data_IF_443018105936
#
_entry.id   IF_443018105936
#
_cell.length_a   1.000
_cell.length_b   1.000
_cell.length_c   1.000
_cell.angle_alpha   90.00
_cell.angle_beta   90.00
_cell.angle_gamma   90.00
#
_symmetry.space_group_name_H-M   'P 1'
#
loop_
_entity.id
_entity.type
_entity.pdbx_description
1 polymer ?
#
# COMPACT_ATOMS: atom_id res chain seq x y z
N UNK A 1 -22.08 17.04 -9.30
CA UNK A 1 -20.77 17.67 -9.79
C UNK A 1 -20.18 17.35 -11.33
N UNK A 2 -20.67 15.98 -11.53
CA UNK A 2 -20.38 15.79 -13.17
C UNK A 2 -21.21 16.59 -13.95
N UNK A 3 -22.71 17.02 -13.26
CA UNK A 3 -23.78 17.51 -14.71
C UNK A 3 -22.60 19.29 -14.71
N UNK A 4 -22.81 19.77 -13.32
CA UNK A 4 -21.64 21.33 -13.62
C UNK A 4 -21.29 21.14 -14.33
N UNK A 5 -19.73 20.69 -13.94
CA UNK A 5 -18.33 20.41 -15.06
C UNK A 5 -19.15 20.10 -16.71
N UNK A 6 -19.88 19.44 -16.87
CA UNK A 6 -20.00 19.14 -17.97
C UNK A 6 -21.14 19.99 -19.10
N UNK A 7 -21.45 20.64 -18.10
CA UNK A 7 -22.22 22.31 -18.69
C UNK A 7 -21.54 23.03 -18.57
N UNK A 8 -19.89 23.56 -18.50
CA UNK A 8 -19.38 24.42 -18.49
C UNK A 8 -18.49 24.06 -20.16
N UNK A 9 -18.16 22.51 -20.12
CA UNK A 9 -17.47 22.51 -21.44
C UNK A 9 -17.96 22.11 -22.56
N UNK A 10 -18.72 21.50 -22.39
CA UNK A 10 -19.36 20.72 -23.56
C UNK A 10 -19.65 21.78 -24.51
N UNK A 11 -19.42 21.57 -25.86
CA UNK A 11 -19.44 22.70 -26.83
C UNK A 11 -18.67 23.90 -26.77
N UNK A 12 -17.87 23.74 -25.82
CA UNK A 12 -17.24 25.51 -26.11
C UNK A 12 -15.53 25.32 -26.35
N UNK A 13 -15.37 23.80 -26.41
CA UNK A 13 -13.97 23.78 -27.56
C UNK A 13 -14.18 23.07 -28.55
N UNK A 14 -13.38 22.75 -29.41
CA UNK A 14 -13.73 22.15 -30.92
C UNK A 14 -12.39 21.58 -30.97
N UNK A 15 -13.03 20.06 -31.19
CA UNK A 15 -11.90 18.84 -31.61
C UNK A 15 -11.08 18.77 -30.20
N UNK A 16 -11.96 18.17 -28.68
CA UNK A 16 -11.44 18.35 -27.93
C UNK A 16 -11.72 17.24 -27.39
N UNK A 17 -11.20 16.30 -26.91
CA UNK A 17 -11.41 15.05 -25.60
C UNK A 17 -10.82 15.15 -24.59
N UNK A 18 -11.94 15.81 -23.39
CA UNK A 18 -11.30 16.09 -22.09
C UNK A 18 -11.30 14.86 -21.90
N UNK A 19 -10.49 13.86 -20.84
CA UNK A 19 -10.18 13.06 -19.88
C UNK A 19 -9.95 13.66 -18.93
N UNK A 20 -11.09 13.04 -17.59
CA UNK A 20 -10.60 13.53 -16.11
C UNK A 20 -10.78 12.14 -15.56
N UNK A 21 -9.44 11.66 -14.54
CA UNK A 21 -9.11 10.29 -14.24
C UNK A 21 -8.49 10.97 -12.73
N UNK A 22 -8.57 9.85 -11.87
CA UNK A 22 -7.39 9.80 -10.51
C UNK A 22 -6.75 8.54 -10.39
N UNK A 23 -5.58 8.76 -9.79
CA UNK A 23 -5.16 7.62 -9.70
C UNK A 23 -5.19 6.49 -8.65
N UNK A 24 -6.21 6.77 -7.38
CA UNK A 24 -6.68 5.79 -6.54
C UNK A 24 -7.81 6.93 -5.74
N UNK A 25 -8.45 5.90 -5.03
CA UNK A 25 -9.79 6.92 -4.10
C UNK A 25 -8.54 6.78 -2.80
N UNK A 26 -9.88 6.99 -1.46
CA UNK A 26 -9.70 6.73 -0.53
C UNK A 26 -10.27 6.51 0.58
N UNK A 27 -9.45 5.59 2.06
CA UNK A 27 -10.30 5.58 2.60
C UNK A 27 -9.70 5.95 4.40
N UNK A 28 -11.10 5.77 5.09
CA UNK A 28 -10.95 6.17 6.44
C UNK A 28 -10.21 5.94 7.49
N UNK A 29 -9.10 6.02 7.82
CA UNK A 29 -8.34 5.63 9.08
C UNK A 29 -8.15 6.74 9.93
N UNK A 30 -7.89 5.92 11.45
CA UNK A 30 -7.72 6.29 12.66
C UNK A 30 -6.20 6.43 13.17
N UNK A 31 -5.40 6.96 13.61
CA UNK A 31 -4.21 7.39 13.83
C UNK A 31 -3.96 6.71 15.47
N UNK A 32 -5.40 6.69 16.32
CA UNK A 32 -5.81 6.04 17.55
C UNK A 32 -5.29 4.68 17.39
N UNK A 33 -6.18 3.86 16.31
CA UNK A 33 -6.27 2.47 16.15
C UNK A 33 -5.08 2.00 15.40
N UNK A 34 -4.03 2.66 14.76
CA UNK A 34 -2.89 2.48 14.35
C UNK A 34 -2.11 1.03 14.76
N UNK A 35 -1.80 -0.14 14.14
CA UNK A 35 -1.06 -1.29 14.61
C UNK A 35 0.62 -0.62 14.22
N UNK A 36 1.30 -0.32 15.21
CA UNK A 36 2.90 -0.51 14.80
C UNK A 36 3.35 -2.05 14.97
N UNK A 37 3.96 -2.68 14.18
CA UNK A 37 4.05 -3.76 13.78
C UNK A 37 5.51 -3.88 14.89
N UNK A 38 6.28 -2.68 15.32
CA UNK A 38 7.47 -2.91 16.06
C UNK A 38 7.16 -2.80 17.94
N UNK A 39 5.97 -2.13 17.64
CA UNK A 39 5.74 -2.28 19.17
C UNK A 39 4.61 -3.46 19.56
N UNK A 40 3.90 -4.02 18.24
CA UNK A 40 3.26 -5.21 18.76
C UNK A 40 3.75 -6.49 18.66
N UNK A 41 5.20 -6.81 17.94
CA UNK A 41 6.59 -7.54 17.95
C UNK A 41 7.63 -7.04 18.14
N UNK A 42 8.20 -6.34 19.01
CA UNK A 42 9.35 -5.85 19.05
C UNK A 42 10.74 -7.19 18.49
N UNK A 43 10.57 -7.91 18.62
CA UNK A 43 11.60 -9.18 18.51
C UNK A 43 11.26 -9.39 16.97
N UNK A 44 10.68 -8.72 15.84
CA UNK A 44 10.89 -8.69 14.46
C UNK A 44 11.96 -7.61 13.69
N UNK A 45 12.64 -7.09 14.46
CA UNK A 45 13.98 -6.52 14.08
C UNK A 45 14.78 -7.39 13.61
N UNK A 46 15.48 -8.64 14.44
CA UNK A 46 16.49 -9.34 14.16
C UNK A 46 16.22 -10.05 12.68
N UNK A 47 14.69 -10.19 12.69
CA UNK A 47 14.72 -10.63 11.54
C UNK A 47 14.55 -10.14 9.68
N UNK A 48 15.01 -8.48 10.17
CA UNK A 48 14.70 -7.69 9.13
C UNK A 48 16.39 -7.19 8.48
N UNK A 49 16.53 -7.32 7.42
CA UNK A 49 17.31 -6.76 6.09
C UNK A 49 18.23 -5.72 6.65
N UNK A 50 19.46 -5.33 6.76
CA UNK A 50 19.61 -4.12 6.91
C UNK A 50 20.75 -3.51 5.75
N UNK A 51 20.56 -2.52 5.47
CA UNK A 51 21.84 -1.82 4.23
C UNK A 51 23.10 -1.50 4.78
N UNK A 52 24.07 -0.60 4.12
CA UNK A 52 25.09 -1.22 3.97
C UNK A 52 25.67 -0.29 5.01
N UNK A 53 25.36 0.46 5.95
CA UNK A 53 25.41 0.81 7.04
C UNK A 53 24.60 0.60 8.44
N UNK A 54 24.33 -0.58 7.91
CA UNK A 54 23.43 -1.51 9.10
C UNK A 54 22.24 -0.70 9.80
N UNK A 55 21.70 -0.40 8.99
CA UNK A 55 20.24 0.32 9.28
C UNK A 55 19.23 -0.44 9.01
N UNK A 56 17.96 -0.88 9.56
CA UNK A 56 17.09 -1.88 9.37
C UNK A 56 16.49 -1.17 7.67
N UNK A 57 16.03 -1.88 6.85
CA UNK A 57 15.27 -1.79 5.63
C UNK A 57 13.65 -1.84 5.84
N UNK A 58 13.63 -0.38 6.59
CA UNK A 58 11.90 -0.32 7.04
C UNK A 58 11.55 1.03 6.94
N UNK A 59 10.34 1.08 7.04
CA UNK A 59 9.10 0.75 6.10
C UNK A 59 9.22 0.76 4.21
N UNK A 60 8.64 -0.27 3.91
CA UNK A 60 8.52 0.46 2.58
C UNK A 60 7.13 0.47 2.67
N UNK A 61 6.48 1.31 1.29
CA UNK A 61 5.20 0.69 1.00
C UNK A 61 4.33 2.14 1.77
N UNK A 62 3.50 1.90 2.56
CA UNK A 62 2.58 2.52 2.96
C UNK A 62 1.88 2.05 4.60
N UNK A 63 1.04 3.20 5.35
CA UNK A 63 0.61 2.06 6.53
C UNK A 63 -0.67 1.14 5.67
N UNK A 64 -0.95 1.17 4.36
CA UNK A 64 -2.02 0.22 3.76
C UNK A 64 -1.69 -0.70 3.32
N UNK A 65 -0.05 -1.00 2.76
CA UNK A 65 0.73 -1.98 1.96
C UNK A 65 1.85 -1.84 2.69
N UNK A 66 2.20 -2.01 3.68
CA UNK A 66 3.67 -1.96 4.56
C UNK A 66 4.03 -3.03 3.97
N UNK A 67 5.52 -3.02 3.18
CA UNK A 67 6.31 -3.76 2.18
C UNK A 67 7.51 -4.02 3.67
N UNK A 68 8.14 -5.39 3.77
CA UNK A 68 9.11 -5.78 4.64
C UNK A 68 9.91 -6.60 3.93
N UNK A 69 11.48 -6.33 4.38
CA UNK A 69 12.68 -6.77 3.90
C UNK A 69 12.76 -7.82 4.42
N UNK A 70 12.53 -9.12 4.50
CA UNK A 70 12.51 -10.01 5.92
C UNK A 70 14.05 -10.78 5.22
N UNK A 71 14.97 -11.43 5.98
CA UNK A 71 15.84 -12.18 5.84
C UNK A 71 15.44 -13.56 5.27
N UNK A 72 15.90 -13.90 4.12
CA UNK A 72 15.67 -15.47 3.95
C UNK A 72 15.55 -16.49 4.81
N UNK A 73 16.05 -16.76 5.62
CA UNK A 73 16.07 -17.77 6.62
C UNK A 73 15.43 -17.72 7.08
N UNK A 74 14.50 -16.61 7.44
CA UNK A 74 13.76 -16.53 8.77
C UNK A 74 11.73 -16.55 7.75
N UNK A 75 12.14 -16.07 6.73
CA UNK A 75 10.61 -15.60 5.56
C UNK A 75 9.30 -16.32 5.91
N UNK A 76 10.15 -17.44 6.22
CA UNK A 76 8.68 -18.51 6.61
C UNK A 76 8.41 -18.42 8.15
N UNK A 77 9.05 -18.41 9.00
CA UNK A 77 8.93 -17.87 10.27
C UNK A 77 8.18 -16.88 10.70
N UNK A 78 8.62 -15.51 10.23
CA UNK A 78 8.07 -14.27 10.04
C UNK A 78 6.90 -14.41 9.41
N UNK A 79 6.84 -15.12 8.39
CA UNK A 79 5.28 -14.90 7.50
C UNK A 79 4.30 -15.77 8.66
N UNK A 80 4.40 -16.90 8.77
CA UNK A 80 3.61 -17.37 9.94
C UNK A 80 2.94 -16.78 11.08
N UNK A 81 4.14 -15.91 12.07
CA UNK A 81 4.33 -15.41 13.24
C UNK A 81 3.02 -14.10 12.42
N UNK A 82 3.70 -13.22 11.46
CA UNK A 82 2.76 -12.21 10.88
C UNK A 82 1.00 -12.25 10.85
N UNK A 83 1.52 -12.97 10.15
CA UNK A 83 -0.55 -14.20 9.25
C UNK A 83 -1.33 -14.49 11.00
N UNK A 84 -0.76 -15.23 11.92
CA UNK A 84 -1.36 -15.07 13.10
C UNK A 84 -1.42 -14.34 13.82
N UNK A 85 -0.64 -13.54 14.43
CA UNK A 85 -0.89 -12.33 15.31
C UNK A 85 -1.80 -10.91 14.51
N UNK A 86 -2.26 -10.65 13.17
CA UNK A 86 -2.70 -9.57 12.43
C UNK A 86 -4.42 -10.66 11.92
N UNK A 87 -4.62 -11.42 11.91
CA UNK A 87 -5.34 -12.32 11.36
C UNK A 87 -6.51 -11.74 11.13
N UNK A 88 -7.62 -11.44 12.32
CA UNK A 88 -8.36 -10.30 12.05
C UNK A 88 -8.66 -9.05 11.58
N UNK A 89 -7.38 -8.25 11.18
CA UNK A 89 -6.72 -6.61 11.30
C UNK A 89 -6.42 -6.57 9.82
N UNK A 90 -5.75 -7.80 9.29
CA UNK A 90 -4.71 -7.42 8.12
C UNK A 90 -4.70 -9.39 7.49
N UNK A 91 -4.52 -9.07 6.25
CA UNK A 91 -3.39 -10.23 5.68
C UNK A 91 -2.43 -9.93 5.11
N UNK A 92 -1.52 -11.19 5.43
CA UNK A 92 0.17 -11.03 5.39
C UNK A 92 -0.32 -11.91 3.76
N UNK A 93 1.19 -11.16 2.79
CA UNK A 93 0.99 -12.23 2.05
C UNK A 93 2.63 -11.81 1.55
N UNK A 94 3.30 -13.17 0.57
CA UNK A 94 4.69 -13.09 -0.03
C UNK A 94 4.41 -12.25 -0.90
N UNK A 95 5.20 -11.66 -1.76
CA UNK A 95 5.07 -10.45 -2.43
C UNK A 95 5.52 -11.49 -3.88
N UNK A 96 6.25 -12.81 -3.64
CA UNK A 96 5.77 -13.61 -4.80
C UNK A 96 4.70 -13.92 -5.27
N UNK A 97 3.64 -14.18 -3.99
CA UNK A 97 2.51 -14.94 -4.51
C UNK A 97 1.93 -13.52 -5.49
N UNK A 98 1.43 -12.26 -4.91
CA UNK A 98 1.01 -10.85 -5.58
C UNK A 98 1.84 -10.71 -7.20
N UNK A 99 3.03 -11.55 -7.13
CA UNK A 99 4.13 -11.31 -8.83
C UNK A 99 2.72 -12.21 -9.20
N UNK A 100 2.79 -13.19 -8.58
CA UNK A 100 2.10 -14.50 -9.87
C UNK A 100 1.04 -14.45 -9.83
N UNK A 101 -0.16 -13.22 -9.02
CA UNK A 101 -1.45 -13.01 -8.95
C UNK A 101 -1.52 -11.91 -10.39
N UNK A 102 -0.42 -11.56 -10.90
CA UNK A 102 -0.54 -9.77 -11.61
C UNK A 102 -0.55 -8.86 -10.67
N UNK A 103 -0.35 -8.29 -10.06
CA UNK A 103 -0.89 -7.01 -9.25
C UNK A 103 0.27 -6.08 -9.64
N UNK A 104 1.37 -6.39 -10.09
CA UNK A 104 2.33 -5.52 -10.62
C UNK A 104 2.36 -5.36 -12.26
N UNK A 105 1.22 -5.84 -12.74
CA UNK A 105 1.04 -6.04 -13.84
C UNK A 105 0.76 -7.18 -14.35
N UNK A 106 1.11 -7.55 -15.68
CA UNK A 106 0.80 -8.58 -16.54
C UNK A 106 2.05 -8.81 -17.26
N UNK A 107 3.35 -7.98 -17.38
CA UNK A 107 4.09 -7.83 -18.09
C UNK A 107 4.79 -8.83 -18.02
N UNK A 108 6.49 -8.72 -18.79
CA UNK A 108 8.02 -9.37 -17.60
C UNK A 108 7.80 -8.46 -16.79
N UNK A 109 8.56 -9.25 -15.54
CA UNK A 109 8.95 -8.57 -14.60
C UNK A 109 10.16 -7.88 -14.71
N UNK A 110 10.11 -6.14 -14.40
CA UNK A 110 11.67 -6.14 -14.25
C UNK A 110 12.61 -6.16 -13.48
N UNK A 111 13.70 -6.08 -13.89
CA UNK A 111 14.75 -6.23 -12.15
C UNK A 111 14.69 -4.86 -11.58
N UNK A 112 14.46 -3.73 -12.19
CA UNK A 112 14.41 -2.56 -10.85
C UNK A 112 13.09 -3.18 -10.01
N UNK A 113 12.13 -3.45 -10.30
CA UNK A 113 10.67 -3.95 -8.91
C UNK A 113 11.73 -5.12 -8.30
N UNK A 114 11.90 -5.80 -9.08
CA UNK A 114 12.53 -7.27 -8.17
C UNK A 114 13.50 -6.99 -7.15
N UNK A 115 14.82 -5.89 -7.47
CA UNK A 115 15.50 -5.57 -6.73
C UNK A 115 14.94 -4.36 -5.25
N UNK A 116 13.82 -3.94 -5.62
CA UNK A 116 13.26 -2.53 -4.63
C UNK A 116 11.97 -3.18 -3.93
N UNK A 117 11.58 -4.32 -4.21
CA UNK A 117 9.94 -5.33 -3.88
C UNK A 117 11.04 -5.80 -2.59
N UNK A 118 10.24 -5.62 -1.35
CA UNK A 118 10.15 -6.69 -0.50
C UNK A 118 9.93 -7.74 -0.91
N UNK A 119 9.93 -8.80 0.67
CA UNK A 119 9.61 -10.51 0.73
C UNK A 119 8.23 -10.72 1.08
N UNK A 120 7.32 -9.70 2.06
CA UNK A 120 6.49 -9.61 2.89
C UNK A 120 5.67 -8.52 2.42
N UNK A 121 4.40 -8.54 2.43
CA UNK A 121 3.48 -7.19 2.06
C UNK A 121 2.54 -7.22 3.36
N UNK A 122 2.18 -6.73 4.37
CA UNK A 122 1.09 -6.73 4.82
C UNK A 122 -0.25 -5.58 4.36
N UNK A 123 -1.64 -6.03 4.03
CA UNK A 123 -2.15 -5.68 3.90
C UNK A 123 -3.84 -5.18 4.46
N UNK A 124 -3.79 -4.05 5.28
CA UNK A 124 -4.76 -3.95 6.49
C UNK A 124 -6.32 -4.39 5.73
N UNK A 125 -6.86 -4.64 6.58
CA UNK A 125 -8.70 -4.31 6.19
C UNK A 125 -9.09 -3.10 5.86
N UNK A 126 -10.27 -3.53 5.69
CA UNK A 126 -10.98 -2.11 5.87
C UNK A 126 -10.73 -0.79 7.13
N UNK A 127 -10.51 0.15 6.86
CA UNK A 127 -10.16 1.49 7.72
C UNK A 127 -9.58 0.50 9.37
N UNK A 128 -8.40 -0.17 9.00
CA UNK A 128 -6.81 -0.96 9.70
C UNK A 128 -5.71 0.21 9.27
N UNK A 129 -4.91 -0.05 10.20
CA UNK A 129 -3.59 0.15 9.42
C UNK A 129 -2.50 -0.51 10.27
N UNK A 130 -1.48 -0.58 9.77
CA UNK A 130 -0.33 -1.41 9.87
C UNK A 130 0.73 -0.34 9.72
N UNK A 131 1.82 -0.13 10.49
CA UNK A 131 2.57 0.37 10.10
C UNK A 131 4.38 0.52 11.11
N UNK A 132 5.17 0.77 10.68
CA UNK A 132 6.40 1.23 11.60
C UNK A 132 6.13 2.05 12.29
N UNK A 133 6.66 2.24 13.91
CA UNK A 133 6.77 3.18 14.90
C UNK A 133 8.72 3.93 14.88
N UNK A 134 8.47 4.81 14.24
CA UNK A 134 9.76 5.96 14.84
C UNK A 134 9.04 7.19 14.86
N UNK A 135 9.57 8.01 16.05
CA UNK A 135 8.93 9.20 16.50
C UNK A 135 9.54 10.29 15.37
N UNK A 136 8.87 10.84 15.44
CA UNK A 136 8.85 12.19 14.31
C UNK A 136 8.98 11.71 12.88
N UNK A 137 8.93 10.37 12.56
CA UNK A 137 9.30 10.17 11.05
C UNK A 137 7.84 8.81 11.16
N UNK A 138 7.79 8.11 11.33
CA UNK A 138 6.71 7.15 11.01
C UNK A 138 5.54 7.11 11.92
N UNK A 139 5.74 8.10 12.38
CA UNK A 139 4.32 8.36 12.89
C UNK A 139 3.07 8.22 12.08
N UNK A 140 1.38 7.81 12.69
CA UNK A 140 0.59 8.19 11.88
C UNK A 140 -0.52 9.09 12.58
N UNK A 141 -0.70 10.23 11.80
CA UNK A 141 -1.53 11.66 12.27
C UNK A 141 -2.88 11.51 10.94
N UNK A 142 -3.08 10.84 10.48
CA UNK A 142 -3.68 11.18 8.90
C UNK A 142 -5.75 10.86 9.15
N UNK A 143 -6.12 10.76 9.16
CA UNK A 143 -8.12 10.47 8.97
C UNK A 143 -8.00 9.89 8.11
N UNK A 144 -7.23 9.97 6.47
CA UNK A 144 -7.60 8.86 5.66
C UNK A 144 -6.42 8.37 4.45
N UNK A 145 -6.09 7.39 4.24
CA UNK A 145 -5.11 7.02 3.41
C UNK A 145 -5.61 5.67 2.38
N UNK A 146 -4.53 5.67 1.36
CA UNK A 146 -4.83 4.72 0.79
C UNK A 146 -3.53 3.77 0.18
N UNK A 147 -3.42 2.77 -0.66
CA UNK A 147 -2.04 1.93 -0.93
C UNK A 147 -2.82 0.66 -0.59
N UNK A 148 -3.73 0.16 -0.21
CA UNK A 148 -4.37 -0.97 0.49
C UNK A 148 -4.98 -1.88 -0.86
N UNK A 149 -5.88 -2.76 -0.85
CA UNK A 149 -6.69 -3.55 -1.71
C UNK A 149 -8.15 -3.06 -1.58
N UNK A 150 -8.72 -2.60 -0.81
CA UNK A 150 -10.25 -1.63 -0.47
C UNK A 150 -10.63 -1.70 -2.12
N UNK A 151 -11.66 -1.91 -2.21
CA UNK A 151 -13.05 -1.08 -3.19
C UNK A 151 -12.31 0.16 -3.37
N UNK A 152 -12.64 1.11 -1.93
CA UNK A 152 -12.90 2.57 -1.97
C UNK A 152 -11.44 3.23 -2.04
N UNK A 153 -9.96 2.59 -2.35
CA UNK A 153 -8.96 2.60 -2.63
C UNK A 153 -8.41 2.48 -3.44
N UNK A 154 -9.38 1.75 -4.54
CA UNK A 154 -8.59 1.12 -5.57
C UNK A 154 -9.90 1.40 -6.93
N UNK A 155 -11.14 1.80 -6.43
CA UNK A 155 -11.93 2.17 -7.45
C UNK A 155 -11.54 3.66 -7.91
N UNK A 156 -11.85 3.69 -8.90
CA UNK A 156 -10.96 5.27 -9.16
C UNK A 156 -12.52 6.09 -10.45
N UNK A 157 -12.13 7.33 -10.38
CA UNK A 157 -13.34 8.51 -11.50
C UNK A 157 -12.49 7.87 -13.09
N UNK A 158 -13.38 7.87 -13.97
CA UNK A 158 -12.76 8.05 -15.56
C UNK A 158 -14.26 8.88 -15.92
N UNK A 159 -13.84 9.99 -16.39
CA UNK A 159 -14.88 10.66 -17.14
C UNK A 159 -14.34 11.03 -18.53
N UNK A 160 -15.19 11.23 -19.34
CA UNK A 160 -14.54 11.45 -21.26
C UNK A 160 -15.49 12.28 -21.50
N UNK A 161 -15.82 13.46 -21.74
CA UNK A 161 -16.22 14.92 -22.47
C UNK A 161 -15.70 14.88 -24.05
N UNK A 162 -16.61 14.85 -25.02
CA UNK A 162 -16.01 15.57 -26.12
C UNK A 162 -17.22 16.78 -26.30
N UNK A 163 -15.71 17.97 -27.00
CA UNK A 163 -16.25 18.97 -26.72
C UNK A 163 -16.02 19.81 -27.72
#
# INVERSE_FOLDING_TARGET
MERLLYQQVAGKLKNTLLLITADHGQIEVSPETTIYLNQLTPSIEQFIKRNSQGKLLVPGGSCRDMVLYIQENHLDKVYDLLTEQLADRATVYRTTTLLEEGYFGTGELSPLLLNRLGNLVILPHKYETVWWYEEDRFEQHKLGAHGGLSREEMETILLAIEC
#
